data_IF_199247688689
#
_entry.id   IF_199247688689
#
_cell.length_a   1.000
_cell.length_b   1.000
_cell.length_c   1.000
_cell.angle_alpha   90.00
_cell.angle_beta   90.00
_cell.angle_gamma   90.00
#
_symmetry.space_group_name_H-M   'P 1'
#
loop_
_entity.id
_entity.type
_entity.pdbx_description
1 polymer ?
#
# COMPACT_ATOMS: atom_id res chain seq x y z
N UNK A 1 0.11 6.58 1.97
CA UNK A 1 0.97 5.89 2.61
C UNK A 1 0.87 4.64 1.97
N UNK A 2 2.20 3.79 2.25
CA UNK A 2 1.80 2.57 1.02
C UNK A 2 2.38 1.41 2.14
N UNK A 3 1.63 0.22 1.98
CA UNK A 3 1.72 -1.03 3.04
C UNK A 3 2.21 -2.04 2.28
N UNK A 4 3.03 -2.66 3.01
CA UNK A 4 3.47 -4.12 2.37
C UNK A 4 3.02 -4.81 3.31
N UNK A 5 2.21 -6.04 3.22
CA UNK A 5 2.62 -7.47 4.71
C UNK A 5 3.56 -8.38 3.97
N UNK A 6 4.50 -8.67 5.07
CA UNK A 6 5.45 -9.77 4.72
C UNK A 6 4.94 -10.52 5.49
N UNK A 7 4.82 -12.09 5.07
CA UNK A 7 4.46 -13.20 5.90
C UNK A 7 5.45 -14.39 5.36
N UNK A 8 5.77 -15.35 6.48
CA UNK A 8 6.74 -16.69 6.43
C UNK A 8 7.35 -16.47 7.39
N UNK A 9 7.77 -15.08 8.38
CA UNK A 9 8.77 -15.09 9.23
C UNK A 9 8.15 -16.43 10.72
N UNK A 10 10.10 -16.52 11.35
CA UNK A 10 9.88 -17.30 12.25
C UNK A 10 9.07 -16.66 13.49
N UNK A 11 8.51 -17.62 14.27
CA UNK A 11 7.90 -17.09 15.76
C UNK A 11 9.40 -16.59 16.51
N UNK A 12 10.22 -17.12 16.92
CA UNK A 12 11.13 -16.32 17.58
C UNK A 12 12.03 -14.76 17.25
N UNK A 13 11.25 -14.30 16.00
CA UNK A 13 12.18 -13.43 14.88
C UNK A 13 11.84 -12.17 16.13
N UNK A 14 12.78 -11.16 16.73
CA UNK A 14 12.50 -10.17 17.39
C UNK A 14 12.44 -8.99 16.41
N UNK A 15 11.39 -7.65 16.85
CA UNK A 15 11.67 -6.60 15.81
C UNK A 15 12.86 -5.98 15.50
N UNK A 16 13.91 -5.74 16.31
CA UNK A 16 14.83 -5.16 16.09
C UNK A 16 15.96 -5.92 14.94
N UNK A 17 15.69 -7.43 15.32
CA UNK A 17 16.24 -8.28 14.06
C UNK A 17 15.92 -7.87 12.80
N UNK A 18 14.44 -8.34 12.62
CA UNK A 18 13.83 -7.72 11.67
C UNK A 18 14.09 -6.59 10.78
N UNK A 19 14.37 -5.53 11.83
CA UNK A 19 14.33 -4.20 11.42
C UNK A 19 15.94 -3.93 10.48
N UNK A 20 17.31 -4.65 11.21
CA UNK A 20 18.84 -4.61 11.14
C UNK A 20 18.58 -5.79 9.62
N UNK A 21 17.89 -6.71 9.73
CA UNK A 21 18.08 -7.32 8.59
C UNK A 21 17.18 -6.68 7.29
N UNK A 22 15.92 -5.85 7.13
CA UNK A 22 15.66 -5.17 6.17
C UNK A 22 16.27 -3.84 5.81
N UNK A 23 17.01 -3.15 6.82
CA UNK A 23 17.69 -2.32 6.29
C UNK A 23 19.34 -2.57 5.46
N UNK A 24 19.71 -3.31 5.81
CA UNK A 24 20.36 -4.20 4.86
C UNK A 24 19.75 -4.65 3.44
N UNK A 25 19.07 -5.36 3.73
CA UNK A 25 18.77 -5.94 2.04
C UNK A 25 17.96 -4.30 1.33
N UNK A 26 17.26 -3.71 2.16
CA UNK A 26 16.79 -2.40 1.41
C UNK A 26 18.40 -1.18 0.86
N UNK A 27 18.83 -1.62 1.99
CA UNK A 27 20.29 -0.37 1.24
C UNK A 27 20.95 -0.71 -0.01
N UNK A 28 20.23 -1.95 -0.88
CA UNK A 28 20.78 -2.35 -2.30
C UNK A 28 19.39 -1.78 -3.06
N UNK A 29 18.33 -1.60 -2.59
CA UNK A 29 17.07 -0.79 -3.31
C UNK A 29 16.95 0.75 -3.04
N UNK A 30 18.00 1.27 -2.51
CA UNK A 30 18.33 2.71 -2.37
C UNK A 30 16.81 3.03 -1.41
N UNK A 31 16.41 1.93 -0.66
CA UNK A 31 15.26 2.33 0.39
C UNK A 31 15.54 3.05 1.60
N UNK A 32 15.46 3.95 1.97
CA UNK A 32 16.02 4.77 3.60
C UNK A 32 15.16 4.85 5.06
N UNK A 33 14.14 5.30 4.02
CA UNK A 33 13.06 5.43 5.03
C UNK A 33 11.47 4.17 5.35
N UNK A 34 11.17 3.25 5.75
CA UNK A 34 10.15 2.68 6.42
C UNK A 34 9.76 2.22 7.47
N UNK A 35 8.68 1.61 8.11
CA UNK A 35 8.34 2.02 9.48
C UNK A 35 7.77 0.62 9.55
N UNK A 36 7.53 -0.28 10.67
CA UNK A 36 6.96 -1.41 10.76
C UNK A 36 5.81 -1.35 11.68
N UNK A 37 4.45 -1.14 10.74
CA UNK A 37 3.22 -0.60 11.78
C UNK A 37 2.49 -1.80 12.33
N UNK A 38 2.80 -3.09 12.38
CA UNK A 38 2.38 -4.18 12.94
C UNK A 38 3.42 -5.51 12.64
N UNK A 39 3.61 -5.88 14.27
CA UNK A 39 4.05 -7.47 13.64
C UNK A 39 3.46 -8.89 14.90
N UNK A 40 2.63 -9.53 14.41
CA UNK A 40 1.42 -10.11 14.91
C UNK A 40 1.87 -11.83 14.22
N UNK A 41 1.47 -12.50 15.41
CA UNK A 41 1.79 -14.13 14.85
C UNK A 41 0.35 -14.91 14.55
N UNK A 42 0.94 -15.54 12.88
CA UNK A 42 -0.20 -16.24 12.40
C UNK A 42 -0.80 -17.04 13.27
N UNK A 43 -2.23 -17.34 13.78
CA UNK A 43 -2.24 -18.27 14.50
C UNK A 43 -2.43 -19.72 13.65
N UNK A 44 -1.65 -20.60 14.66
CA UNK A 44 -2.08 -22.10 14.17
C UNK A 44 -0.72 -22.28 13.30
N UNK A 45 0.01 -21.35 12.74
CA UNK A 45 1.07 -21.63 11.70
C UNK A 45 2.52 -21.77 12.76
N UNK A 46 2.83 -21.43 14.17
CA UNK A 46 3.99 -20.67 14.08
C UNK A 46 5.32 -19.91 13.51
N UNK A 47 4.08 -18.92 12.56
CA UNK A 47 4.90 -17.92 11.92
C UNK A 47 4.30 -16.63 12.16
N UNK A 48 4.65 -15.42 11.86
CA UNK A 48 4.77 -14.05 12.37
C UNK A 48 4.23 -13.45 10.73
N UNK A 49 3.68 -12.23 10.36
CA UNK A 49 3.10 -11.41 9.96
C UNK A 49 3.75 -10.30 10.39
N UNK A 50 4.40 -9.20 9.49
CA UNK A 50 4.52 -7.86 9.57
C UNK A 50 3.93 -7.05 8.40
N UNK A 51 3.04 -5.84 9.33
CA UNK A 51 2.82 -4.86 8.21
C UNK A 51 3.69 -3.61 8.04
N UNK A 52 4.44 -3.48 6.80
CA UNK A 52 5.79 -2.76 6.78
C UNK A 52 5.50 -1.56 6.16
N UNK A 53 5.24 -0.22 6.88
CA UNK A 53 4.66 1.06 5.65
C UNK A 53 5.90 2.06 5.31
N UNK A 54 5.51 2.35 3.56
CA UNK A 54 6.79 3.05 3.40
C UNK A 54 5.93 4.30 2.57
N UNK A 55 7.13 5.70 2.37
CA UNK A 55 6.67 6.83 2.70
C UNK A 55 6.03 7.14 1.11
N UNK A 56 6.99 6.15 -0.12
CA UNK A 56 6.75 6.61 -1.39
C UNK A 56 6.07 4.92 -1.90
N UNK A 57 5.16 5.07 -3.32
CA UNK A 57 4.73 3.79 -3.63
C UNK A 57 5.81 2.66 -4.31
N UNK A 58 6.99 3.28 -5.05
CA UNK A 58 7.93 2.98 -5.55
C UNK A 58 8.39 1.99 -4.84
N UNK A 59 9.09 2.50 -3.00
CA UNK A 59 10.19 1.75 -2.50
C UNK A 59 8.80 0.42 -2.05
N UNK A 60 7.35 0.16 -1.70
CA UNK A 60 6.90 -0.39 -1.64
C UNK A 60 6.77 -1.57 -2.47
N UNK A 61 6.74 -1.20 -3.92
CA UNK A 61 6.59 -2.15 -5.02
C UNK A 61 7.96 -2.77 -4.90
N UNK A 62 9.40 -1.88 -5.12
CA UNK A 62 10.47 -2.21 -4.90
C UNK A 62 10.89 -3.23 -3.59
N UNK A 63 10.57 -2.85 -2.74
CA UNK A 63 10.92 -3.54 -1.08
C UNK A 63 9.76 -5.32 -1.49
N UNK A 64 8.82 -5.06 -1.82
CA UNK A 64 7.68 -6.36 -2.06
C UNK A 64 8.21 -7.20 -2.82
N UNK A 65 8.81 -6.83 -4.47
CA UNK A 65 9.77 -7.67 -5.40
C UNK A 65 11.52 -8.31 -4.48
N UNK A 66 11.70 -7.00 -3.86
CA UNK A 66 13.16 -7.77 -3.15
C UNK A 66 12.57 -9.13 -1.74
N UNK A 67 11.92 -8.56 -1.32
CA UNK A 67 11.32 -9.48 -0.25
C UNK A 67 10.35 -10.78 -0.39
N UNK A 68 10.20 -10.97 -1.43
CA UNK A 68 8.95 -11.93 -2.58
C UNK A 68 10.10 -13.07 -2.61
N UNK A 69 9.77 -14.39 -1.86
CA UNK A 69 11.19 -15.26 -2.37
C UNK A 69 12.59 -15.67 -1.45
N UNK A 70 12.84 -14.20 -0.92
CA UNK A 70 13.63 -14.06 -0.10
C UNK A 70 13.72 -15.07 0.82
N UNK A 71 14.73 -15.96 1.25
CA UNK A 71 14.87 -16.86 2.24
C UNK A 71 15.21 -16.00 3.28
N UNK A 72 14.45 -16.20 4.22
CA UNK A 72 15.08 -16.04 5.71
C UNK A 72 15.76 -17.11 6.66
N UNK A 73 16.78 -16.59 7.23
CA UNK A 73 17.35 -18.16 7.79
C UNK A 73 17.54 -17.90 9.51
N UNK A 74 16.68 -18.92 10.83
CA UNK A 74 17.00 -18.61 11.35
C UNK A 74 17.38 -19.91 12.00
N UNK A 75 18.67 -19.82 12.38
CA UNK A 75 19.51 -21.33 12.66
C UNK A 75 19.75 -22.27 10.93
N UNK A 76 18.97 -23.38 11.67
CA UNK A 76 19.10 -24.82 10.73
C UNK A 76 18.02 -24.08 9.47
N UNK A 77 17.30 -23.68 10.27
CA UNK A 77 15.82 -23.40 9.10
C UNK A 77 15.69 -22.60 8.52
N UNK A 78 15.17 -22.79 7.16
CA UNK A 78 14.90 -21.86 6.19
C UNK A 78 13.24 -21.37 6.33
N UNK A 79 13.26 -19.89 5.86
CA UNK A 79 11.53 -19.83 6.11
C UNK A 79 11.48 -18.62 5.18
N UNK A 80 10.93 -19.43 3.64
CA UNK A 80 10.74 -18.30 2.79
C UNK A 80 9.74 -17.87 2.92
N UNK A 81 10.10 -15.72 2.65
CA UNK A 81 8.78 -14.81 2.74
C UNK A 81 8.10 -14.71 1.38
N UNK A 82 7.27 -14.48 1.67
CA UNK A 82 6.54 -13.88 0.82
C UNK A 82 5.78 -12.64 1.01
N UNK A 83 6.04 -11.41 0.25
CA UNK A 83 5.91 -10.56 0.41
C UNK A 83 4.68 -9.67 -0.19
N UNK A 84 3.63 -9.18 0.01
CA UNK A 84 2.66 -7.91 -0.73
C UNK A 84 2.06 -6.84 -0.47
N UNK A 85 1.93 -6.59 -1.79
CA UNK A 85 1.58 -5.00 -1.96
C UNK A 85 -0.01 -4.47 -1.24
N UNK A 86 -0.11 -4.28 -0.18
CA UNK A 86 -1.38 -3.92 0.51
C UNK A 86 -1.88 -2.54 -0.43
N UNK A 87 -2.57 -2.73 -1.91
CA UNK A 87 -3.51 -1.62 -2.37
C UNK A 87 -4.25 -1.45 -1.74
N UNK A 88 -4.76 -0.29 -0.50
CA UNK A 88 -5.38 0.51 -0.02
C UNK A 88 -6.96 0.61 -0.51
N UNK A 89 -6.94 0.12 -2.12
CA UNK A 89 -8.17 -0.04 -3.13
C UNK A 89 -8.66 -1.21 -2.95
N UNK A 90 -7.81 -1.69 -2.79
CA UNK A 90 -8.56 -3.34 -2.91
C UNK A 90 -9.31 -4.42 -1.68
N UNK A 91 -9.20 -3.39 -0.67
CA UNK A 91 -10.06 -4.18 0.83
C UNK A 91 -11.42 -3.64 0.64
N UNK A 92 -12.11 -3.61 -0.33
CA UNK A 92 -13.38 -2.56 -0.47
C UNK A 92 -14.53 -3.59 -1.32
N UNK A 93 -13.71 -4.91 -2.13
CA UNK A 93 -14.66 -5.72 -2.42
C UNK A 93 -14.34 -7.14 -2.36
N UNK A 94 -14.56 -7.53 -1.02
CA UNK A 94 -15.51 -8.44 -1.22
C UNK A 94 -16.20 -9.04 -2.04
N UNK A 95 -15.99 -9.34 -3.17
CA UNK A 95 -17.15 -10.08 -4.23
C UNK A 95 -17.63 -11.00 -3.35
N UNK A 96 -18.96 -10.97 -3.07
CA UNK A 96 -19.45 -11.95 -2.92
C UNK A 96 -20.22 -12.98 -4.89
N UNK A 97 -19.30 -14.35 -4.64
CA UNK A 97 -19.04 -14.97 -5.25
C UNK A 97 -20.67 -14.98 -6.52
N UNK A 98 -20.42 -14.72 -8.02
CA UNK A 98 -21.40 -14.97 -8.83
C UNK A 98 -21.80 -16.13 -8.43
N UNK A 99 -23.03 -16.41 -8.38
CA UNK A 99 -23.85 -17.69 -8.87
C UNK A 99 -23.53 -18.57 -9.91
N UNK A 100 -23.06 -17.51 -10.59
CA UNK A 100 -22.72 -18.54 -12.61
C UNK A 100 -21.43 -18.25 -12.61
N UNK A 101 -20.16 -19.21 -12.12
CA UNK A 101 -19.21 -19.55 -12.84
C UNK A 101 -19.54 -21.60 -12.98
N UNK A 102 -19.96 -21.35 -14.37
CA UNK A 102 -19.82 -22.38 -15.10
C UNK A 102 -18.36 -23.11 -15.06
N UNK A 103 -17.97 -24.62 -15.05
CA UNK A 103 -17.62 -25.19 -14.42
C UNK A 103 -16.84 -25.20 -16.12
N UNK A 104 -15.40 -25.29 -16.48
CA UNK A 104 -15.31 -25.40 -17.86
C UNK A 104 -14.13 -25.93 -17.87
N UNK A 105 -12.95 -26.38 -16.90
CA UNK A 105 -12.03 -27.81 -16.39
C UNK A 105 -12.44 -28.74 -17.57
N UNK A 106 -11.55 -28.63 -18.46
CA UNK A 106 -11.29 -30.07 -19.38
C UNK A 106 -11.05 -29.70 -20.73
N UNK A 107 -9.05 -29.60 -20.93
CA UNK A 107 -8.55 -30.64 -22.05
C UNK A 107 -7.28 -30.05 -22.17
N UNK A 108 -6.54 -31.25 -21.36
CA UNK A 108 -5.24 -31.21 -21.95
C UNK A 108 -4.93 -31.70 -23.15
N UNK A 109 -4.17 -31.84 -23.70
CA UNK A 109 -2.98 -31.94 -24.72
C UNK A 109 -3.24 -31.52 -26.30
N UNK A 110 -2.29 -30.75 -26.90
CA UNK A 110 -1.47 -30.73 -27.53
C UNK A 110 -0.47 -30.25 -28.51
N UNK A 111 0.45 -30.78 -28.67
CA UNK A 111 1.52 -29.54 -29.65
C UNK A 111 1.88 -29.74 -31.30
N UNK A 112 2.00 -28.68 -31.68
CA UNK A 112 2.09 -28.87 -33.03
C UNK A 112 1.85 -27.81 -33.88
N UNK A 113 2.25 -26.90 -34.63
CA UNK A 113 2.94 -26.42 -36.03
C UNK A 113 1.84 -25.15 -36.17
N UNK A 114 2.68 -24.14 -36.23
CA UNK A 114 3.00 -23.35 -37.93
C UNK A 114 2.56 -21.87 -37.95
N UNK A 115 2.97 -20.91 -37.57
CA UNK A 115 2.65 -19.65 -38.10
C UNK A 115 2.20 -19.33 -39.77
N UNK A 116 1.53 -18.59 -40.51
CA UNK A 116 2.04 -17.23 -40.55
C UNK A 116 1.38 -15.87 -40.60
N UNK A 117 1.70 -14.67 -40.40
CA UNK A 117 1.37 -13.44 -40.44
C UNK A 117 0.04 -13.43 -41.05
N UNK A 118 -0.94 -12.47 -40.59
CA UNK A 118 -1.68 -11.53 -41.33
C UNK A 118 -1.43 -10.19 -40.15
N UNK A 119 -1.43 -8.96 -41.21
CA UNK A 119 -0.89 -7.80 -40.66
C UNK A 119 -2.27 -7.39 -41.81
N UNK A 120 -3.21 -6.95 -40.51
CA UNK A 120 -4.75 -5.97 -41.25
C UNK A 120 -4.39 -4.67 -40.69
N UNK A 121 -4.62 -3.80 -41.21
CA UNK A 121 -4.68 -1.85 -40.73
C UNK A 121 -5.58 -1.74 -39.89
N UNK A 122 -5.40 -0.55 -38.88
CA UNK A 122 -5.71 0.29 -38.84
C UNK A 122 -7.31 0.97 -38.31
N UNK A 123 -7.66 1.45 -37.11
CA UNK A 123 -8.57 2.30 -36.99
C UNK A 123 -9.18 2.14 -35.66
N UNK A 124 -9.77 2.46 -34.95
CA UNK A 124 -10.01 4.14 -34.80
C UNK A 124 -10.04 4.17 -32.79
N UNK A 125 -9.95 5.86 -32.73
CA UNK A 125 -10.15 6.56 -31.60
C UNK A 125 -11.41 5.79 -30.76
N UNK A 126 -11.70 5.18 -29.38
CA UNK A 126 -12.54 5.92 -28.61
C UNK A 126 -12.53 6.00 -27.16
N UNK A 127 -12.25 6.77 -27.43
CA UNK A 127 -11.75 7.54 -25.92
C UNK A 127 -13.34 7.93 -25.47
N UNK A 128 -13.62 7.12 -24.15
CA UNK A 128 -15.07 6.65 -23.45
C UNK A 128 -14.64 8.04 -22.58
N UNK A 129 -15.62 8.54 -21.91
CA UNK A 129 -15.81 9.92 -21.43
C UNK A 129 -14.79 9.86 -19.72
N UNK A 130 -13.84 9.95 -19.55
CA UNK A 130 -13.13 10.56 -18.56
C UNK A 130 -13.02 12.21 -18.57
N UNK A 131 -14.85 12.53 -17.90
CA UNK A 131 -14.96 13.56 -17.40
C UNK A 131 -15.55 14.05 -16.66
N UNK A 132 -16.33 13.43 -15.71
CA UNK A 132 -16.80 14.02 -14.40
C UNK A 132 -16.12 13.60 -13.05
N UNK A 133 -14.97 12.40 -13.03
CA UNK A 133 -14.21 12.13 -11.92
C UNK A 133 -13.27 13.22 -11.29
N UNK A 134 -12.88 13.77 -12.74
CA UNK A 134 -12.41 14.76 -12.46
C UNK A 134 -12.15 16.13 -12.26
N UNK A 135 -13.61 16.29 -12.32
CA UNK A 135 -14.13 17.34 -11.41
C UNK A 135 -14.67 17.43 -10.22
N UNK A 136 -15.14 16.27 -9.69
CA UNK A 136 -15.22 15.91 -8.25
C UNK A 136 -14.35 16.16 -7.35
N UNK A 137 -12.63 15.23 -7.77
CA UNK A 137 -11.21 15.36 -7.12
C UNK A 137 -11.04 16.80 -7.02
N UNK A 138 -11.28 17.43 -8.28
CA UNK A 138 -11.01 19.29 -8.20
C UNK A 138 -11.66 20.23 -6.77
N UNK A 139 -13.32 19.78 -7.09
CA UNK A 139 -14.08 20.39 -6.39
C UNK A 139 -13.55 19.52 -4.51
N UNK A 140 -13.28 18.89 -4.35
CA UNK A 140 -13.30 17.88 -3.02
C UNK A 140 -11.60 18.29 -2.21
N UNK A 141 -10.74 18.79 -3.38
CA UNK A 141 -9.11 19.45 -3.33
C UNK A 141 -9.69 20.91 -2.60
N UNK A 142 -10.58 21.97 -3.65
CA UNK A 142 -11.25 23.05 -2.91
C UNK A 142 -11.69 23.14 -1.69
N UNK A 143 -12.38 21.76 -1.60
CA UNK A 143 -13.17 22.55 0.03
C UNK A 143 -12.26 22.27 0.90
N UNK A 144 -11.37 21.09 0.55
CA UNK A 144 -9.91 20.83 2.02
C UNK A 144 -9.20 22.13 1.81
N UNK A 145 -9.04 22.72 1.30
CA UNK A 145 -7.80 24.38 0.90
C UNK A 145 -8.88 25.16 1.78
N UNK A 146 -10.46 25.51 1.70
CA UNK A 146 -11.18 26.24 2.37
C UNK A 146 -11.21 26.20 3.78
N UNK A 147 -11.48 24.87 3.61
CA UNK A 147 -11.73 24.01 5.40
C UNK A 147 -10.23 24.53 6.17
N UNK A 148 -8.85 24.33 5.70
CA UNK A 148 -8.33 24.48 6.12
C UNK A 148 -7.67 26.17 6.57
N UNK A 149 -8.28 27.04 5.38
CA UNK A 149 -8.11 28.67 5.88
C UNK A 149 -8.64 28.64 6.80
N UNK A 150 -10.51 28.18 6.93
CA UNK A 150 -10.92 28.34 8.56
C UNK A 150 -10.53 27.84 9.76
N UNK A 151 -9.96 26.76 9.79
CA UNK A 151 -8.90 26.67 10.71
C UNK A 151 -7.49 27.30 11.42
N UNK A 152 -7.49 27.99 9.84
CA UNK A 152 -6.14 29.18 10.58
C UNK A 152 -6.72 30.08 11.41
N UNK A 153 -7.90 30.50 10.56
CA UNK A 153 -8.68 31.69 11.11
C UNK A 153 -8.56 31.80 11.84
N UNK A 154 -9.81 30.60 12.38
CA UNK A 154 -10.15 30.11 13.89
C UNK A 154 -9.02 29.77 14.98
N UNK A 155 -8.03 30.01 14.86
CA UNK A 155 -6.64 29.80 15.47
C UNK A 155 -5.91 31.25 15.43
N UNK A 156 -6.10 32.11 14.89
CA UNK A 156 -5.77 33.39 14.59
C UNK A 156 -6.48 34.76 15.34
N UNK A 157 -8.24 34.46 15.63
CA UNK A 157 -9.42 34.34 16.33
C UNK A 157 -8.94 34.08 17.88
N UNK A 158 -8.48 33.17 18.06
CA UNK A 158 -8.62 32.81 19.30
C UNK A 158 -7.19 33.41 20.09
N UNK A 159 -6.35 32.89 19.38
CA UNK A 159 -4.98 33.91 19.83
C UNK A 159 -5.54 35.21 20.24
N UNK A 160 -6.06 36.28 19.33
CA UNK A 160 -6.56 37.56 19.44
C UNK A 160 -7.34 37.26 20.60
N UNK A 161 -8.19 36.36 20.97
CA UNK A 161 -9.62 36.36 22.22
C UNK A 161 -8.30 36.55 23.37
N UNK A 162 -7.59 35.58 23.48
CA UNK A 162 -6.72 35.06 24.85
C UNK A 162 -5.66 36.43 25.13
N UNK A 163 -5.12 37.29 23.93
CA UNK A 163 -4.83 38.42 23.96
C UNK A 163 -5.66 39.72 24.53
N UNK A 164 -6.70 39.87 24.15
CA UNK A 164 -7.40 40.64 24.75
C UNK A 164 -8.31 40.20 26.18
N UNK A 165 -8.25 39.24 26.20
CA UNK A 165 -8.23 38.75 27.82
C UNK A 165 -7.53 39.52 28.79
N UNK A 166 -6.27 39.02 28.35
CA UNK A 166 -5.45 39.75 29.06
C UNK A 166 -4.66 41.12 29.01
N UNK A 167 -5.62 41.51 28.35
CA UNK A 167 -5.31 42.96 28.42
C UNK A 167 -7.02 43.54 29.31
N UNK A 168 -7.97 42.78 29.43
CA UNK A 168 -9.35 43.16 30.12
C UNK A 168 -8.97 42.71 31.38
N UNK A 169 -8.51 41.81 31.73
CA UNK A 169 -7.92 41.30 33.27
C UNK A 169 -6.98 43.16 33.98
N UNK A 170 -7.53 43.94 34.68
CA UNK A 170 -6.77 45.03 35.13
C UNK A 170 -6.23 44.42 36.12
N UNK A 171 -4.75 44.75 36.29
CA UNK A 171 -3.64 44.03 37.07
C UNK A 171 -4.84 44.18 38.70
N UNK A 172 -3.83 43.86 40.15
CA UNK A 172 -4.82 43.82 41.20
C UNK A 172 -3.68 45.24 41.55
#
# INVERSE_FOLDING_TARGET
>A
MHTITLTGLPDDIVLNQLVYILKHLFKNEEIYTFWIKEMADIRGTGLKYTTIEFHARDHAYRAARCLDGFVFKSGDVKYPLSARVNDERANTRKRSPSPYEYRSREREYNRFDERPAYSGYSREHLRSPVGHESSNVNLEIELLRKQRLIIEEERRLLLERKKLELVKMPLP
#
